data_IF_139185727549
#
_entry.id   IF_139185727549
#
_cell.length_a   1.000
_cell.length_b   1.000
_cell.length_c   1.000
_cell.angle_alpha   90.00
_cell.angle_beta   90.00
_cell.angle_gamma   90.00
#
_symmetry.space_group_name_H-M   'P 1'
#
loop_
_entity.id
_entity.type
_entity.pdbx_description
1 polymer ?
#
# COMPACT_ATOMS: atom_id res chain seq x y z
N UNK A 1 20.60 14.80 8.32
CA UNK A 1 19.14 15.48 7.88
C UNK A 1 18.44 14.05 8.39
N UNK A 2 17.47 13.76 9.25
CA UNK A 2 16.57 12.67 9.33
C UNK A 2 15.96 12.34 7.75
N UNK A 3 15.95 10.98 6.86
CA UNK A 3 15.34 10.79 5.75
C UNK A 3 13.95 10.73 6.14
N UNK A 4 13.22 11.68 4.98
CA UNK A 4 11.92 11.24 5.14
C UNK A 4 11.68 10.51 3.98
N UNK A 5 10.78 9.22 4.28
CA UNK A 5 10.09 7.91 3.65
C UNK A 5 9.14 8.54 2.95
N UNK A 6 8.58 8.38 1.61
CA UNK A 6 7.82 8.93 1.13
C UNK A 6 7.04 6.86 1.17
N UNK A 7 5.66 7.00 1.13
CA UNK A 7 4.79 5.51 1.60
C UNK A 7 3.47 5.53 0.69
N UNK A 8 3.76 4.61 -0.71
CA UNK A 8 2.97 4.82 -1.34
C UNK A 8 1.24 3.75 -0.64
N UNK A 9 -0.07 3.97 -0.60
CA UNK A 9 -0.67 3.13 -0.21
C UNK A 9 -1.84 2.39 -1.23
N UNK A 10 -1.23 1.20 -2.08
CA UNK A 10 -2.41 0.93 -3.06
C UNK A 10 -3.58 0.11 -2.60
N UNK A 11 -4.30 -0.03 -3.57
CA UNK A 11 -5.14 -1.06 -3.13
C UNK A 11 -7.08 -0.93 -3.42
N UNK A 12 -7.70 -1.81 -4.09
CA UNK A 12 -9.11 -1.40 -4.30
C UNK A 12 -9.70 -0.07 -3.20
N UNK A 13 -10.09 0.80 -4.43
CA UNK A 13 -11.62 1.21 -3.82
C UNK A 13 -12.73 1.15 -4.62
N UNK A 14 -13.65 0.59 -3.92
CA UNK A 14 -15.06 -0.17 -4.48
C UNK A 14 -16.18 0.75 -3.64
N UNK A 15 -17.26 0.90 -4.36
CA UNK A 15 -18.20 1.75 -4.10
C UNK A 15 -19.21 0.91 -2.63
N UNK A 16 -19.24 1.37 -1.95
CA UNK A 16 -19.90 0.78 -0.77
C UNK A 16 -19.41 -0.49 0.14
N UNK A 17 -17.86 -0.03 0.24
CA UNK A 17 -16.70 -0.97 0.71
C UNK A 17 -15.69 0.02 1.51
N UNK A 18 -16.15 0.36 2.89
CA UNK A 18 -15.45 1.28 3.77
C UNK A 18 -14.30 0.44 4.17
N UNK A 19 -14.31 -0.65 4.58
CA UNK A 19 -12.78 -1.01 4.78
C UNK A 19 -11.97 -0.89 3.34
N UNK A 20 -12.27 -0.58 2.50
CA UNK A 20 -11.10 0.18 1.37
C UNK A 20 -10.78 1.30 1.57
N UNK A 21 -11.40 2.17 2.72
CA UNK A 21 -10.85 3.59 3.29
C UNK A 21 -10.09 3.28 4.28
N UNK A 22 -10.80 2.82 5.75
CA UNK A 22 -10.38 2.49 6.70
C UNK A 22 -8.94 1.82 7.38
N UNK A 23 -8.59 0.72 6.14
CA UNK A 23 -6.92 0.36 6.16
C UNK A 23 -6.23 1.62 6.11
N UNK A 24 -6.39 2.18 5.36
CA UNK A 24 -5.49 3.52 4.57
C UNK A 24 -5.34 4.54 6.30
N UNK A 25 -6.37 4.94 6.58
CA UNK A 25 -6.57 5.24 7.93
C UNK A 25 -6.01 5.37 8.93
N UNK A 26 -5.91 3.82 8.98
CA UNK A 26 -4.97 3.01 9.99
C UNK A 26 -3.86 3.18 10.01
N UNK A 27 -3.04 3.28 8.86
CA UNK A 27 -2.01 3.62 8.40
C UNK A 27 -1.00 4.51 8.52
N UNK A 28 -2.12 5.83 8.25
CA UNK A 28 -1.76 7.10 8.36
C UNK A 28 -1.75 7.43 9.80
N UNK A 29 -2.92 6.76 10.94
CA UNK A 29 -3.02 7.45 11.91
C UNK A 29 -1.95 6.55 12.48
N UNK A 30 -1.44 5.32 12.49
CA UNK A 30 -0.46 4.68 12.77
C UNK A 30 1.44 5.20 12.48
N UNK A 31 1.82 6.04 11.80
CA UNK A 31 2.50 6.59 11.56
C UNK A 31 2.73 8.01 11.88
N UNK A 32 1.50 8.44 12.14
CA UNK A 32 1.74 9.77 12.79
C UNK A 32 2.83 9.68 13.93
N UNK A 33 3.64 11.25 13.60
CA UNK A 33 4.95 11.67 14.29
C UNK A 33 6.13 10.78 14.17
N UNK A 34 5.79 10.08 12.77
CA UNK A 34 7.09 9.85 12.33
C UNK A 34 7.77 10.51 11.07
N UNK A 35 8.77 10.54 10.48
CA UNK A 35 9.21 11.39 9.59
C UNK A 35 9.07 10.76 7.93
N UNK A 36 7.87 10.46 7.77
CA UNK A 36 6.99 9.72 6.55
C UNK A 36 6.28 10.97 6.50
N UNK A 37 6.00 10.75 4.48
CA UNK A 37 5.35 11.25 3.61
C UNK A 37 4.09 10.33 2.87
N UNK A 38 3.19 10.66 3.39
CA UNK A 38 2.18 9.31 2.82
C UNK A 38 1.36 9.59 1.58
N UNK A 39 1.27 9.10 0.20
CA UNK A 39 0.57 9.20 -0.51
C UNK A 39 -0.18 8.27 -1.07
N UNK A 40 -1.51 9.16 -0.54
CA UNK A 40 -2.75 8.40 -0.54
C UNK A 40 -3.67 8.31 -1.61
N UNK A 41 -4.12 7.78 -2.52
CA UNK A 41 -4.77 7.59 -3.66
C UNK A 41 -6.34 8.70 -4.00
N UNK A 42 -7.11 8.49 -2.08
CA UNK A 42 -7.96 8.80 -1.48
C UNK A 42 -7.48 10.33 -1.33
N UNK A 43 -6.56 10.91 -0.99
CA UNK A 43 -6.59 12.34 -0.39
C UNK A 43 -7.34 13.11 -1.43
N UNK A 44 -7.98 14.20 -0.65
CA UNK A 44 -8.74 15.68 -1.20
C UNK A 44 -10.35 14.64 -2.06
N UNK A 45 -10.47 13.12 -1.98
CA UNK A 45 -11.81 12.46 -2.49
C UNK A 45 -12.35 12.22 -0.90
N UNK A 46 -13.82 12.36 -1.08
CA UNK A 46 -14.76 11.58 0.65
C UNK A 46 -15.63 10.82 -0.37
N UNK A 47 -15.90 10.17 0.73
CA UNK A 47 -17.07 8.92 0.11
C UNK A 47 -18.17 9.64 0.72
N UNK A 48 -19.52 9.02 0.36
CA UNK A 48 -20.21 9.61 0.83
C UNK A 48 -21.31 8.30 0.53
N UNK A 49 -21.52 7.68 2.08
CA UNK A 49 -22.18 6.53 2.55
C UNK A 49 -24.11 6.29 2.23
N UNK A 50 -24.12 7.60 2.03
CA UNK A 50 -25.95 7.64 1.58
C UNK A 50 -25.88 7.28 -0.38
N UNK A 51 -24.74 7.85 -1.01
CA UNK A 51 -25.39 7.64 -2.22
C UNK A 51 -24.29 6.60 -2.37
N UNK A 52 -23.29 5.93 -1.97
CA UNK A 52 -22.60 5.27 -2.23
C UNK A 52 -21.55 5.76 -3.04
N UNK A 53 -21.02 6.71 -3.43
CA UNK A 53 -19.99 6.94 -4.64
C UNK A 53 -19.05 8.18 -3.59
N UNK A 54 -18.18 8.05 -4.82
CA UNK A 54 -16.93 9.04 -4.27
C UNK A 54 -17.32 10.52 -4.65
N UNK A 55 -17.14 11.56 -3.83
CA UNK A 55 -16.83 13.13 -5.05
C UNK A 55 -15.08 13.40 -4.18
N UNK A 56 -14.79 14.18 -4.97
CA UNK A 56 -13.53 14.34 -5.53
C UNK A 56 -13.57 16.35 -4.87
N UNK A 57 -13.30 17.37 -4.05
CA UNK A 57 -13.53 18.25 -3.67
C UNK A 57 -12.00 18.57 -4.22
N UNK A 58 -11.98 19.66 -5.15
CA UNK A 58 -11.11 20.31 -5.84
C UNK A 58 -10.04 19.54 -6.52
N UNK A 59 -9.97 17.99 -6.71
CA UNK A 59 -9.00 17.45 -7.44
C UNK A 59 -9.79 16.77 -8.56
N UNK A 60 -8.97 16.83 -9.84
CA UNK A 60 -9.98 16.11 -10.88
C UNK A 60 -10.10 14.71 -10.92
N UNK A 61 -11.31 14.32 -11.12
CA UNK A 61 -11.50 12.71 -11.10
C UNK A 61 -11.73 12.36 -12.25
N UNK A 62 -11.25 12.50 -13.49
CA UNK A 62 -10.90 11.54 -14.60
C UNK A 62 -9.79 10.82 -14.34
N UNK A 63 -10.67 10.02 -15.79
CA UNK A 63 -9.31 8.24 -15.22
C UNK A 63 -7.90 9.08 -15.97
N UNK A 64 -8.22 9.41 -16.88
CA UNK A 64 -6.82 10.30 -16.91
C UNK A 64 -5.71 11.07 -16.20
N UNK A 65 -6.50 11.80 -15.18
CA UNK A 65 -5.87 12.37 -14.21
C UNK A 65 -5.93 11.55 -13.37
N UNK A 66 -6.47 10.31 -12.80
CA UNK A 66 -6.08 9.38 -11.25
C UNK A 66 -5.29 8.36 -11.71
N UNK A 67 -5.22 8.37 -13.21
CA UNK A 67 -3.74 6.96 -13.53
C UNK A 67 -2.82 8.16 -13.72
N UNK A 68 -2.40 9.39 -14.39
CA UNK A 68 -1.22 9.81 -14.37
C UNK A 68 -0.88 10.35 -12.58
N UNK A 69 -1.66 10.53 -11.69
CA UNK A 69 -1.57 10.60 -10.59
C UNK A 69 -0.65 9.56 -9.43
N UNK A 70 -1.84 8.33 -9.67
CA UNK A 70 -1.24 7.07 -9.06
C UNK A 70 0.23 6.46 -9.34
N UNK A 71 0.06 6.61 -11.04
CA UNK A 71 1.72 6.45 -11.58
C UNK A 71 2.53 7.36 -10.90
N UNK A 72 2.42 8.97 -10.87
CA UNK A 72 3.57 9.28 -10.47
C UNK A 72 3.85 9.22 -8.62
N UNK A 73 2.80 8.91 -8.10
CA UNK A 73 3.08 8.77 -6.82
C UNK A 73 3.68 7.41 -6.34
N UNK A 74 3.65 6.19 -7.55
CA UNK A 74 4.37 4.86 -7.39
C UNK A 74 5.81 5.27 -7.16
N UNK A 75 6.12 6.14 -8.69
CA UNK A 75 7.58 6.67 -9.16
C UNK A 75 8.18 7.00 -8.07
N UNK A 76 7.45 8.07 -7.49
CA UNK A 76 7.96 8.56 -5.83
C UNK A 76 7.76 7.93 -4.52
N UNK A 77 7.79 7.03 -4.53
CA UNK A 77 8.07 6.19 -3.17
C UNK A 77 9.22 5.39 -2.69
N UNK A 78 9.52 5.45 -1.89
CA UNK A 78 10.56 4.67 -1.12
C UNK A 78 9.60 2.92 -0.82
N UNK A 79 8.42 3.46 -0.44
CA UNK A 79 7.78 1.80 -0.44
C UNK A 79 6.41 2.17 -0.63
N UNK A 80 5.91 0.57 -1.17
CA UNK A 80 4.56 0.84 -1.20
C UNK A 80 3.88 -0.21 -0.59
N UNK A 81 2.57 -0.24 0.02
CA UNK A 81 1.99 -1.28 0.51
C UNK A 81 0.70 -1.16 -0.10
N UNK A 82 0.68 -2.54 -0.42
CA UNK A 82 -0.50 -2.76 -1.62
C UNK A 82 -1.02 -3.81 -0.94
N UNK A 83 -2.84 -3.64 -0.64
CA UNK A 83 -3.68 -4.31 -0.01
C UNK A 83 -4.55 -5.15 -1.05
N UNK A 84 -4.10 -6.25 -1.29
CA UNK A 84 -4.59 -7.55 -2.03
C UNK A 84 -6.12 -8.31 -1.59
N UNK A 85 -6.65 -7.92 -0.11
CA UNK A 85 -7.98 -8.15 0.46
C UNK A 85 -8.80 -8.17 -0.59
N UNK A 86 -9.18 -7.16 -1.36
CA UNK A 86 -10.05 -7.63 -2.38
C UNK A 86 -10.23 -8.25 -3.24
N UNK A 87 -8.98 -9.10 -3.79
CA UNK A 87 -8.12 -10.15 -4.96
C UNK A 87 -9.24 -11.58 -4.19
N UNK A 88 -8.97 -11.86 -2.83
CA UNK A 88 -9.59 -12.75 -2.03
C UNK A 88 -11.29 -12.53 -2.24
N UNK A 89 -11.87 -11.82 -2.29
CA UNK A 89 -13.25 -11.91 -2.48
C UNK A 89 -14.02 -11.55 -3.89
N UNK A 90 -13.03 -11.95 -4.96
CA UNK A 90 -13.09 -11.79 -6.20
C UNK A 90 -13.22 -10.85 -7.29
N UNK A 91 -12.72 -9.93 -6.27
CA UNK A 91 -12.85 -8.49 -7.03
C UNK A 91 -11.25 -8.31 -7.87
N UNK A 92 -10.72 -7.65 -9.36
CA UNK A 92 -10.08 -8.24 -10.00
C UNK A 92 -9.29 -7.19 -9.58
N UNK A 93 -9.15 -5.95 -9.23
CA UNK A 93 -8.01 -5.18 -8.78
C UNK A 93 -7.05 -4.51 -9.39
N UNK A 94 -7.32 -4.45 -10.95
CA UNK A 94 -6.08 -4.17 -12.16
C UNK A 94 -5.93 -3.25 -11.67
N UNK A 95 -6.30 -1.95 -11.60
CA UNK A 95 -5.53 -0.63 -11.18
C UNK A 95 -4.47 -0.90 -9.89
N UNK A 96 -4.25 -1.97 -8.96
CA UNK A 96 -3.38 -2.35 -7.79
C UNK A 96 -2.02 -2.85 -8.69
N UNK A 97 -2.97 -4.18 -9.83
CA UNK A 97 -1.79 -5.04 -10.10
C UNK A 97 -1.24 -4.30 -10.93
N UNK A 98 -1.14 -3.53 -11.79
CA UNK A 98 -0.27 -2.31 -12.88
C UNK A 98 0.23 -1.45 -12.17
N UNK A 99 0.32 -0.47 -11.05
CA UNK A 99 0.70 -0.53 -10.21
C UNK A 99 1.80 -1.48 -8.79
N UNK A 100 1.45 -2.37 -8.74
CA UNK A 100 2.58 -3.41 -8.09
C UNK A 100 3.73 -3.72 -9.20
N UNK A 101 3.22 -3.72 -10.43
CA UNK A 101 4.39 -3.90 -11.54
C UNK A 101 4.89 -3.12 -11.88
N UNK A 102 4.62 -1.49 -11.68
CA UNK A 102 5.34 -0.58 -11.86
C UNK A 102 6.37 -0.31 -10.69
N UNK A 103 6.02 -0.24 -9.38
CA UNK A 103 6.64 -0.27 -8.18
C UNK A 103 7.72 -1.26 -8.09
N UNK A 104 7.79 -2.59 -8.84
CA UNK A 104 8.70 -3.34 -8.81
C UNK A 104 9.77 -2.85 -9.65
N UNK A 105 9.50 -2.24 -10.97
CA UNK A 105 9.89 -1.89 -11.67
C UNK A 105 10.82 -0.63 -11.65
N UNK A 106 10.45 0.58 -10.77
CA UNK A 106 11.03 1.73 -10.04
C UNK A 106 11.69 1.34 -8.48
N UNK A 107 11.80 0.00 -8.04
CA UNK A 107 12.79 -0.36 -6.84
C UNK A 107 11.84 0.01 -5.94
N UNK A 108 10.84 0.18 -5.70
CA UNK A 108 10.23 0.93 -4.36
C UNK A 108 10.40 -0.80 -3.06
N UNK A 109 10.50 -0.27 -2.01
CA UNK A 109 10.23 -1.51 -1.43
C UNK A 109 9.04 -2.00 -0.89
N UNK A 110 8.52 -2.89 -1.48
CA UNK A 110 6.69 -3.61 -1.27
C UNK A 110 6.69 -4.28 -0.24
N UNK A 111 5.43 -4.21 -0.04
CA UNK A 111 4.65 -4.33 1.45
C UNK A 111 3.30 -5.10 1.21
N UNK A 112 3.06 -6.20 0.98
CA UNK A 112 1.56 -6.71 0.40
C UNK A 112 1.26 -7.24 1.91
N UNK A 113 -0.24 -6.72 1.81
CA UNK A 113 -1.68 -7.56 2.53
C UNK A 113 -2.39 -8.29 1.71
N UNK A 114 -2.46 -9.96 2.53
CA UNK A 114 -2.95 -10.74 1.73
C UNK A 114 -3.79 -11.15 2.46
N UNK A 115 -5.01 -11.70 2.37
CA UNK A 115 -5.90 -12.69 3.29
C UNK A 115 -5.41 -13.96 3.27
N UNK A 116 -5.03 -14.35 4.74
CA UNK A 116 -4.47 -15.66 5.17
C UNK A 116 -5.26 -17.02 4.11
N UNK A 117 -6.90 -16.56 4.13
CA UNK A 117 -7.67 -17.77 3.61
C UNK A 117 -7.71 -17.50 2.32
N UNK A 118 -6.85 -16.50 1.33
CA UNK A 118 -7.33 -16.60 -0.22
C UNK A 118 -5.96 -17.47 -0.55
N UNK A 119 -6.88 -18.80 -1.39
CA UNK A 119 -6.56 -19.36 -1.93
C UNK A 119 -6.54 -19.40 -3.26
N UNK A 120 -6.50 -18.94 -4.14
CA UNK A 120 -6.35 -17.96 -5.51
C UNK A 120 -6.73 -19.02 -6.39
N UNK A 121 -6.74 -20.15 -6.51
CA UNK A 121 -6.74 -21.33 -7.10
C UNK A 121 -7.14 -22.26 -6.31
N UNK A 122 -8.34 -23.33 -6.73
CA UNK A 122 -8.68 -24.78 -6.40
C UNK A 122 -7.14 -25.77 -6.48
N UNK A 123 -6.18 -25.39 -6.88
CA UNK A 123 -4.86 -26.45 -6.81
C UNK A 123 -3.95 -25.54 -6.07
N UNK A 124 -3.93 -24.22 -5.25
CA UNK A 124 -3.66 -23.57 -4.58
C UNK A 124 -3.09 -23.98 -3.29
N UNK A 125 -3.08 -25.31 -3.38
CA UNK A 125 -2.45 -25.78 -1.62
C UNK A 125 -0.80 -25.43 -1.37
N UNK A 126 0.08 -24.42 -2.68
CA UNK A 126 1.18 -24.76 -2.81
C UNK A 126 1.38 -23.22 -2.40
N UNK A 127 0.91 -22.02 -3.27
CA UNK A 127 0.90 -20.80 -3.31
C UNK A 127 -0.42 -20.01 -2.33
N UNK A 128 -0.29 -19.37 -1.13
CA UNK A 128 -1.33 -18.52 -0.43
C UNK A 128 -1.03 -17.09 -1.51
N UNK A 129 0.08 -16.69 -2.35
CA UNK A 129 -0.23 -15.66 -3.32
C UNK A 129 0.26 -15.91 -4.49
N UNK A 130 -0.01 -15.80 -5.65
CA UNK A 130 0.62 -15.72 -6.80
C UNK A 130 2.18 -15.56 -7.13
N UNK A 131 3.41 -16.33 -7.56
CA UNK A 131 4.27 -15.62 -7.40
C UNK A 131 5.01 -14.43 -8.03
N UNK A 132 4.20 -14.21 -9.11
CA UNK A 132 4.34 -12.49 -9.54
C UNK A 132 3.87 -11.52 -8.50
N UNK A 133 3.20 -11.75 -7.26
CA UNK A 133 3.40 -11.04 -6.36
C UNK A 133 3.59 -11.32 -5.09
N UNK A 134 4.21 -12.61 -5.05
CA UNK A 134 5.15 -12.85 -3.66
C UNK A 134 6.65 -12.38 -4.01
N UNK A 135 7.01 -13.12 -5.04
CA UNK A 135 8.62 -12.87 -5.28
C UNK A 135 8.93 -11.21 -5.39
N UNK A 136 8.63 -10.07 -5.85
CA UNK A 136 8.78 -9.08 -5.60
C UNK A 136 8.33 -8.57 -4.12
N UNK A 137 7.80 -8.98 -3.24
CA UNK A 137 7.54 -8.67 -1.89
C UNK A 137 8.31 -8.52 -0.94
N UNK A 138 8.93 -7.64 -0.86
CA UNK A 138 9.69 -7.67 0.28
C UNK A 138 9.30 -8.45 1.92
N UNK A 139 7.83 -7.98 1.91
CA UNK A 139 7.48 -8.73 3.31
C UNK A 139 5.83 -8.83 2.61
N UNK A 140 5.30 -10.49 3.21
CA UNK A 140 3.98 -10.40 3.18
C UNK A 140 3.34 -10.45 4.81
N UNK A 141 1.87 -9.68 4.63
CA UNK A 141 1.16 -9.89 5.56
C UNK A 141 -0.44 -10.65 5.65
N UNK A 142 -0.69 -11.17 6.67
CA UNK A 142 -1.79 -11.64 7.16
C UNK A 142 -3.09 -10.75 6.74
N UNK A 143 -2.75 -9.40 7.50
CA UNK A 143 -3.50 -8.34 7.82
C UNK A 143 -2.90 -7.14 8.27
N UNK A 144 -3.69 -5.72 7.96
CA UNK A 144 -3.46 -4.62 8.32
C UNK A 144 -2.65 -4.33 9.31
N UNK A 145 -3.01 -4.79 10.79
CA UNK A 145 -2.46 -4.66 11.87
C UNK A 145 -0.81 -5.08 11.94
N UNK A 146 -0.51 -6.29 11.69
CA UNK A 146 0.61 -6.99 11.63
C UNK A 146 1.48 -5.57 10.47
N UNK A 147 1.16 -5.53 9.07
CA UNK A 147 1.73 -4.56 8.16
C UNK A 147 1.92 -3.46 9.43
N UNK A 148 1.16 -2.77 9.82
CA UNK A 148 1.55 -1.49 10.93
C UNK A 148 2.52 -1.72 11.48
N UNK A 149 2.40 -2.96 12.43
CA UNK A 149 3.72 -3.08 13.47
C UNK A 149 5.12 -3.33 12.62
N UNK A 150 5.11 -4.25 11.81
CA UNK A 150 6.33 -3.74 11.18
C UNK A 150 6.74 -2.24 10.28
N UNK A 151 5.69 -2.33 9.80
CA UNK A 151 5.98 -0.45 8.95
C UNK A 151 6.62 0.44 10.33
N UNK A 152 6.26 0.45 10.96
CA UNK A 152 6.19 1.46 12.22
C UNK A 152 7.90 1.42 12.65
N UNK A 153 8.43 0.17 12.77
CA UNK A 153 9.60 -0.19 12.86
C UNK A 153 10.50 -0.40 12.27
N UNK A 154 10.07 -0.48 10.63
CA UNK A 154 10.76 -0.39 9.52
C UNK A 154 11.36 0.62 9.31
N UNK A 155 10.00 1.67 9.00
CA UNK A 155 10.40 3.49 9.51
C UNK A 155 11.50 3.99 10.08
N UNK A 156 11.10 3.92 11.94
CA UNK A 156 11.87 3.95 12.83
C UNK A 156 13.57 3.83 12.40
N UNK A 157 13.72 2.36 12.21
CA UNK A 157 15.13 1.61 11.87
C UNK A 157 15.60 2.98 10.28
N UNK A 158 14.88 2.69 9.21
CA UNK A 158 15.52 3.44 8.24
C UNK A 158 15.57 4.75 8.24
N UNK A 159 14.91 5.46 9.13
CA UNK A 159 15.16 6.97 9.52
C UNK A 159 16.27 7.51 10.66
N UNK A 160 16.90 6.28 10.95
CA UNK A 160 17.86 6.50 12.22
C UNK A 160 17.58 7.15 12.99
N UNK A 161 16.15 6.59 13.20
CA UNK A 161 15.52 6.82 15.14
C UNK A 161 16.23 5.15 16.17
N UNK A 162 16.44 4.08 15.24
CA UNK A 162 17.09 2.95 16.45
C UNK A 162 18.64 3.44 16.40
N UNK A 163 18.58 3.93 18.10
CA UNK A 163 20.13 3.96 18.57
C UNK A 163 20.35 2.74 18.52
N UNK A 164 20.61 1.47 17.36
CA UNK A 164 21.59 0.54 17.38
C UNK A 164 21.77 -0.52 16.34
N UNK A 165 21.49 0.32 15.14
CA UNK A 165 21.43 -0.17 13.92
C UNK A 165 22.86 0.61 13.01
N UNK A 166 23.86 1.30 14.28
CA UNK A 166 25.05 2.09 13.95
C UNK A 166 25.77 1.14 12.85
N UNK A 167 25.79 1.53 11.27
CA UNK A 167 26.49 1.42 10.53
C UNK A 167 27.46 -0.13 10.76
N UNK A 168 27.46 -1.29 10.21
CA UNK A 168 28.38 -1.84 9.65
C UNK A 168 28.41 -1.79 8.02
N UNK A 169 29.51 -0.61 8.34
CA UNK A 169 29.59 -0.43 6.80
C UNK A 169 30.72 -1.42 6.45
N UNK A 170 30.23 -2.32 5.61
CA UNK A 170 31.39 -3.58 5.04
C UNK A 170 32.35 -2.81 3.79
N UNK A 171 33.03 -2.79 4.33
CA UNK A 171 33.98 -2.10 3.20
C UNK A 171 34.43 -3.42 2.48
#
# INVERSE_FOLDING_TARGET
MEKILTIYLAGAIRDGHPEDVAWREAVIIALEGLPVRILNPLAGKTYDLTTKSWSASGVPSTAKFIWAHDRWSVDECDIAVFNFRALSQGYPNIGTLVEFGRATKVGALIYSIVDPDYTGHENAKMYKLHPFLEEPSASVFPDVASCIVFLKKHVAALSGRFPGFGGVVVS
#
